data_IF_009388415541
#
_entry.id   IF_009388415541
#
_cell.length_a   1.000
_cell.length_b   1.000
_cell.length_c   1.000
_cell.angle_alpha   90.00
_cell.angle_beta   90.00
_cell.angle_gamma   90.00
#
_symmetry.space_group_name_H-M   'P 1'
#
loop_
_entity.id
_entity.type
_entity.pdbx_description
1 polymer ?
#
# COMPACT_ATOMS: atom_id res chain seq x y z
N UNK A 1 -27.66 34.37 5.12
CA UNK A 1 -26.75 34.80 4.20
C UNK A 1 -25.16 34.56 4.23
N UNK A 2 -24.73 33.18 3.29
CA UNK A 2 -22.87 32.78 3.50
C UNK A 2 -22.74 33.34 2.09
N UNK A 3 -21.91 34.99 2.12
CA UNK A 3 -21.37 35.21 0.61
C UNK A 3 -20.35 34.48 0.84
N UNK A 4 -19.19 33.47 1.55
CA UNK A 4 -18.32 32.75 0.71
C UNK A 4 -18.42 31.19 0.63
N UNK A 5 -19.79 30.92 0.42
CA UNK A 5 -20.06 29.62 -0.39
C UNK A 5 -19.65 29.57 -1.81
N UNK A 6 -18.37 28.95 -2.20
CA UNK A 6 -17.88 28.94 -3.69
C UNK A 6 -19.03 28.93 -4.74
N UNK A 7 -20.25 28.32 -4.83
CA UNK A 7 -21.16 28.06 -5.31
C UNK A 7 -21.97 29.84 -5.63
N UNK A 8 -21.74 30.73 -5.16
CA UNK A 8 -22.23 32.12 -5.45
C UNK A 8 -20.74 33.14 -5.85
N UNK A 9 -19.83 32.07 -5.86
CA UNK A 9 -18.60 33.37 -5.92
C UNK A 9 -18.83 32.95 -7.45
N UNK A 10 -18.23 34.29 -8.39
CA UNK A 10 -17.99 34.45 -9.93
C UNK A 10 -16.94 33.89 -9.89
N UNK A 11 -15.48 33.69 -9.14
CA UNK A 11 -14.78 33.18 -9.84
C UNK A 11 -14.09 31.79 -8.59
N UNK A 12 -14.22 30.75 -9.51
CA UNK A 12 -14.27 29.01 -8.45
C UNK A 12 -12.37 29.14 -8.42
N UNK A 13 -12.30 29.16 -7.72
CA UNK A 13 -10.56 29.02 -6.87
C UNK A 13 -10.11 27.33 -6.46
N UNK A 14 -10.90 26.55 -7.17
CA UNK A 14 -10.90 25.16 -6.72
C UNK A 14 -10.01 24.93 -7.85
N UNK A 15 -9.15 23.68 -7.42
CA UNK A 15 -7.69 22.74 -7.62
C UNK A 15 -8.71 22.42 -9.21
N UNK A 16 -7.37 22.14 -10.02
CA UNK A 16 -8.08 22.09 -11.38
C UNK A 16 -8.14 20.46 -11.69
N UNK A 17 -9.11 19.35 -12.07
CA UNK A 17 -9.11 18.31 -12.38
C UNK A 17 -8.91 17.93 -13.61
N UNK A 18 -8.61 16.38 -13.69
CA UNK A 18 -7.84 15.83 -15.30
C UNK A 18 -8.46 16.33 -16.44
N UNK A 19 -10.54 16.67 -15.68
CA UNK A 19 -11.67 16.93 -16.68
C UNK A 19 -11.88 18.41 -17.11
N UNK A 20 -11.40 19.68 -16.43
CA UNK A 20 -11.24 21.21 -16.57
C UNK A 20 -10.37 21.63 -17.05
N UNK A 21 -9.51 21.07 -18.14
CA UNK A 21 -8.62 21.55 -19.01
C UNK A 21 -9.01 21.64 -20.29
N UNK A 22 -8.02 22.21 -20.84
CA UNK A 22 -8.17 22.46 -22.31
C UNK A 22 -7.13 21.26 -22.77
N UNK A 23 -7.18 21.09 -24.23
CA UNK A 23 -6.36 20.07 -25.30
C UNK A 23 -4.94 19.66 -24.16
N UNK A 24 -4.17 20.38 -23.91
CA UNK A 24 -3.07 20.53 -23.91
C UNK A 24 -2.80 20.55 -22.36
N UNK A 25 -3.25 20.34 -21.21
CA UNK A 25 -3.75 20.61 -20.37
C UNK A 25 -3.82 18.93 -19.66
N UNK A 26 -2.41 18.30 -19.24
CA UNK A 26 -2.51 16.96 -19.12
C UNK A 26 -2.31 16.81 -17.32
N UNK A 27 -3.48 15.85 -16.51
CA UNK A 27 -3.15 15.92 -15.59
C UNK A 27 -3.34 14.69 -14.49
N UNK A 28 -2.20 13.81 -14.07
CA UNK A 28 -1.94 12.41 -13.61
C UNK A 28 -2.73 12.21 -12.32
N UNK A 29 -3.43 10.56 -12.50
CA UNK A 29 -3.83 10.32 -11.36
C UNK A 29 -3.44 9.72 -10.16
N UNK A 30 -1.83 9.99 -10.35
CA UNK A 30 -1.09 9.39 -8.88
C UNK A 30 -0.44 7.62 -9.41
N UNK A 31 -1.18 6.95 -10.57
CA UNK A 31 -0.60 6.26 -10.73
C UNK A 31 0.43 5.27 -10.05
N UNK A 32 1.42 6.21 -9.92
CA UNK A 32 2.59 5.93 -9.70
C UNK A 32 2.77 6.32 -8.22
N UNK A 33 1.57 5.63 -7.76
CA UNK A 33 1.76 6.11 -5.90
C UNK A 33 1.46 4.29 -5.61
N UNK A 34 1.76 4.01 -4.49
CA UNK A 34 0.93 3.14 -3.68
C UNK A 34 -0.29 3.43 -2.93
N UNK A 35 -1.35 2.76 -2.65
CA UNK A 35 -3.01 3.08 -1.86
C UNK A 35 -1.82 3.14 -0.39
N UNK A 36 -2.02 4.83 -0.23
CA UNK A 36 -1.13 5.18 1.17
C UNK A 36 0.31 5.43 1.23
N UNK A 37 0.50 5.19 0.27
CA UNK A 37 1.85 5.23 0.50
C UNK A 37 2.73 5.85 -0.44
N UNK A 38 3.97 5.64 -0.60
CA UNK A 38 5.19 6.33 -1.49
C UNK A 38 5.18 6.44 -2.87
N UNK A 39 5.71 7.39 -3.52
CA UNK A 39 5.68 7.55 -5.49
C UNK A 39 6.76 6.52 -5.92
N UNK A 40 6.43 5.68 -6.38
CA UNK A 40 7.38 4.22 -6.72
C UNK A 40 7.72 4.65 -8.23
N UNK A 41 7.14 6.00 -8.91
CA UNK A 41 7.72 6.49 -10.07
C UNK A 41 6.75 5.57 -11.55
N UNK A 42 6.98 6.51 -12.72
CA UNK A 42 6.28 5.80 -14.15
C UNK A 42 6.93 4.65 -14.28
N UNK A 43 5.73 3.69 -14.57
CA UNK A 43 6.41 2.17 -15.20
C UNK A 43 7.06 2.14 -16.47
N UNK A 44 7.37 2.89 -16.88
CA UNK A 44 8.03 3.50 -18.46
C UNK A 44 8.43 4.91 -18.82
N UNK A 45 8.64 4.60 -20.11
CA UNK A 45 9.40 6.37 -20.70
C UNK A 45 8.98 6.47 -22.03
N UNK A 46 8.54 7.71 -22.04
CA UNK A 46 8.13 8.41 -23.43
C UNK A 46 9.70 8.41 -24.38
N UNK A 47 9.25 7.53 -25.33
CA UNK A 47 10.25 7.41 -26.67
C UNK A 47 9.90 8.44 -27.91
N UNK A 48 11.07 9.15 -28.43
CA UNK A 48 10.60 10.34 -28.84
C UNK A 48 10.94 9.89 -30.73
N UNK A 49 11.59 9.24 -30.85
CA UNK A 49 11.84 8.30 -32.15
C UNK A 49 11.05 7.18 -32.23
N UNK A 50 10.03 6.74 -33.34
CA UNK A 50 9.84 5.42 -33.40
C UNK A 50 8.29 5.58 -33.04
N UNK A 51 7.64 4.00 -33.68
CA UNK A 51 6.08 3.56 -33.89
C UNK A 51 6.01 3.74 -32.49
N UNK A 52 6.04 3.26 -31.46
CA UNK A 52 5.70 2.90 -29.84
C UNK A 52 6.05 4.69 -29.29
N UNK A 53 5.21 5.49 -28.78
CA UNK A 53 5.72 6.53 -28.15
C UNK A 53 5.69 6.64 -26.87
N UNK A 54 5.28 5.34 -26.23
CA UNK A 54 5.82 4.72 -24.62
C UNK A 54 6.30 3.60 -24.66
N UNK A 55 7.46 3.17 -23.70
CA UNK A 55 8.02 1.43 -23.75
C UNK A 55 8.20 1.70 -22.37
N UNK A 56 7.23 0.63 -21.67
CA UNK A 56 7.10 -0.11 -20.55
C UNK A 56 8.25 -0.64 -20.34
N UNK A 57 9.06 -0.95 -18.94
CA UNK A 57 10.42 -1.26 -18.18
C UNK A 57 9.70 -2.06 -17.11
N UNK A 58 9.32 -3.48 -17.51
CA UNK A 58 8.97 -4.45 -16.90
C UNK A 58 10.10 -4.89 -15.31
N UNK A 59 10.55 -4.11 -15.31
CA UNK A 59 11.69 -3.66 -14.18
C UNK A 59 11.19 -2.71 -13.24
N UNK A 60 10.06 -1.86 -13.68
CA UNK A 60 9.85 -1.06 -12.66
C UNK A 60 7.86 -0.86 -13.10
N UNK A 61 7.49 -2.05 -13.18
CA UNK A 61 5.85 -2.47 -13.59
C UNK A 61 6.01 -3.39 -11.93
N UNK A 62 4.93 -2.62 -11.66
CA UNK A 62 4.63 -3.35 -9.99
C UNK A 62 3.68 -4.48 -10.42
N UNK A 63 4.21 -5.65 -9.35
CA UNK A 63 3.78 -6.98 -9.36
C UNK A 63 3.19 -7.24 -8.27
N UNK A 64 2.16 -7.75 -7.86
CA UNK A 64 1.80 -8.07 -6.79
C UNK A 64 2.00 -9.46 -6.42
N UNK A 65 3.01 -10.06 -5.75
CA UNK A 65 3.37 -11.17 -5.24
C UNK A 65 2.19 -12.11 -4.10
N UNK A 66 1.32 -12.84 -4.62
CA UNK A 66 0.37 -13.63 -3.29
C UNK A 66 0.89 -14.68 -3.41
N UNK A 67 0.36 -16.07 -2.46
CA UNK A 67 0.95 -17.40 -2.22
C UNK A 67 0.05 -18.33 -3.38
N UNK A 68 0.30 -19.77 -3.56
CA UNK A 68 -0.22 -19.99 -4.50
C UNK A 68 -1.84 -20.34 -4.12
N UNK A 69 -2.82 -20.42 -4.94
CA UNK A 69 -4.10 -20.85 -4.37
C UNK A 69 -4.53 -22.20 -3.33
N UNK A 70 -3.81 -23.27 -3.33
CA UNK A 70 -3.68 -24.38 -2.88
C UNK A 70 -3.42 -23.82 -1.69
N UNK A 71 -2.18 -23.02 -1.23
CA UNK A 71 -2.20 -22.68 0.61
C UNK A 71 -2.73 -21.35 1.05
N UNK A 72 -3.52 -20.99 0.03
CA UNK A 72 -4.83 -19.97 0.69
C UNK A 72 -5.86 -20.91 0.72
N UNK A 73 -6.30 -21.69 -0.16
CA UNK A 73 -7.31 -22.52 0.33
C UNK A 73 -7.15 -23.57 1.63
N UNK A 74 -6.44 -23.99 1.37
CA UNK A 74 -5.44 -25.03 3.05
C UNK A 74 -5.29 -23.71 4.30
N UNK A 75 -5.31 -22.84 4.26
CA UNK A 75 -5.04 -22.23 5.58
C UNK A 75 -5.98 -22.23 6.14
N UNK A 76 -5.89 -22.27 7.58
CA UNK A 76 -7.24 -21.92 8.49
C UNK A 76 -7.27 -20.31 8.52
N UNK A 77 -6.21 -19.82 8.48
CA UNK A 77 -6.33 -18.19 8.58
C UNK A 77 -7.32 -17.38 8.05
N UNK A 78 -8.33 -16.99 8.70
CA UNK A 78 -9.46 -16.19 8.16
C UNK A 78 -9.43 -14.59 8.31
N UNK A 79 -9.98 -13.78 7.65
CA UNK A 79 -9.77 -12.22 8.08
C UNK A 79 -10.64 -11.99 9.01
N UNK A 80 -11.37 -12.84 9.71
CA UNK A 80 -12.26 -12.22 10.86
C UNK A 80 -11.60 -13.54 11.70
N UNK A 81 -11.78 -13.00 13.28
CA UNK A 81 -11.89 -14.17 13.86
C UNK A 81 -13.44 -14.25 14.61
N UNK A 82 -14.01 -15.33 15.36
CA UNK A 82 -14.75 -15.62 16.72
C UNK A 82 -14.87 -14.82 17.51
N UNK A 83 -16.48 -13.89 17.89
CA UNK A 83 -16.51 -13.17 18.52
C UNK A 83 -16.11 -13.24 19.98
N UNK A 84 -15.80 -14.79 20.43
CA UNK A 84 -15.90 -15.86 21.97
C UNK A 84 -14.59 -15.63 22.24
N UNK A 85 -13.44 -15.38 21.25
CA UNK A 85 -12.13 -15.80 21.42
C UNK A 85 -11.72 -15.10 21.60
N UNK A 86 -10.69 -14.88 23.13
CA UNK A 86 -10.00 -13.91 24.27
C UNK A 86 -8.24 -14.29 24.13
N UNK A 87 -7.90 -13.47 23.96
CA UNK A 87 -6.48 -13.04 23.92
C UNK A 87 -6.14 -13.69 25.16
N UNK A 88 -4.85 -14.35 25.48
CA UNK A 88 -4.44 -14.99 26.55
C UNK A 88 -3.67 -13.63 27.03
N UNK A 89 -2.82 -14.25 28.39
CA UNK A 89 -2.19 -12.76 29.03
C UNK A 89 -0.75 -12.39 28.07
N UNK A 90 -0.18 -14.20 27.33
CA UNK A 90 0.37 -14.48 26.93
C UNK A 90 0.59 -13.94 25.65
N UNK A 91 -0.36 -13.71 25.05
CA UNK A 91 -0.86 -13.63 23.40
C UNK A 91 -0.28 -12.15 23.61
N UNK A 92 -1.03 -11.71 24.78
CA UNK A 92 -0.86 -9.88 24.73
C UNK A 92 0.71 -9.61 24.69
N UNK A 93 1.38 -9.88 25.40
CA UNK A 93 2.45 -10.16 25.55
C UNK A 93 3.42 -10.22 24.38
N UNK A 94 3.08 -11.32 23.67
CA UNK A 94 3.86 -11.36 22.59
C UNK A 94 3.56 -10.60 21.18
N UNK A 95 2.20 -9.93 21.17
CA UNK A 95 1.36 -9.31 20.26
C UNK A 95 2.58 -8.04 20.71
N UNK A 96 2.87 -7.27 21.47
CA UNK A 96 3.60 -6.18 21.84
C UNK A 96 4.70 -6.35 21.36
N UNK A 97 5.43 -7.56 21.56
CA UNK A 97 6.95 -8.00 20.82
C UNK A 97 7.20 -7.41 19.38
N UNK A 98 5.49 -7.74 18.82
CA UNK A 98 5.82 -7.52 17.11
C UNK A 98 5.74 -6.53 16.79
N UNK A 99 5.88 -5.41 17.50
CA UNK A 99 5.73 -4.03 16.97
C UNK A 99 7.17 -3.80 16.59
N UNK A 100 7.47 -2.73 15.73
CA UNK A 100 9.08 -2.74 15.34
C UNK A 100 9.70 -1.81 16.51
N UNK A 101 10.31 -3.34 16.38
CA UNK A 101 11.67 -3.36 17.61
C UNK A 101 12.53 -2.24 17.80
N UNK A 102 12.51 -2.01 19.03
CA UNK A 102 13.68 -0.97 19.57
C UNK A 102 15.04 -2.42 19.23
N UNK A 103 16.19 -1.65 18.50
CA UNK A 103 17.28 -2.33 17.93
C UNK A 103 17.56 -3.49 18.38
N UNK A 104 17.20 -3.33 20.32
CA UNK A 104 18.36 -4.85 20.86
C UNK A 104 17.32 -5.78 21.07
N UNK A 105 15.42 -5.87 20.54
CA UNK A 105 14.63 -6.44 21.65
C UNK A 105 15.07 -8.25 20.86
N UNK A 106 15.19 -8.11 19.39
CA UNK A 106 15.35 -9.24 18.42
C UNK A 106 16.11 -10.19 19.43
N UNK A 107 17.20 -10.52 20.26
CA UNK A 107 18.19 -11.17 20.45
C UNK A 107 17.63 -12.44 21.39
N UNK A 108 16.54 -12.26 21.84
CA UNK A 108 15.82 -13.52 22.71
C UNK A 108 14.91 -14.30 22.16
N UNK A 109 13.92 -14.14 20.94
CA UNK A 109 12.90 -14.65 20.87
C UNK A 109 13.57 -16.08 20.06
N UNK A 110 14.21 -15.89 18.69
CA UNK A 110 15.22 -17.16 17.87
C UNK A 110 15.74 -17.82 18.67
N UNK A 111 16.10 -17.35 19.80
CA UNK A 111 17.16 -18.53 20.32
C UNK A 111 16.57 -19.17 21.41
N UNK A 112 15.17 -18.54 21.80
CA UNK A 112 14.05 -19.66 22.01
C UNK A 112 13.36 -20.65 21.54
N UNK A 113 13.29 -20.17 20.38
CA UNK A 113 12.29 -20.97 19.24
C UNK A 113 13.16 -22.04 18.52
N UNK A 114 14.44 -21.59 18.84
CA UNK A 114 15.74 -22.83 18.34
C UNK A 114 15.42 -23.60 19.25
N UNK A 115 16.03 -23.71 20.45
CA UNK A 115 15.80 -24.42 21.81
C UNK A 115 14.67 -25.13 21.80
N UNK A 116 13.40 -24.64 21.14
CA UNK A 116 12.53 -25.38 21.39
C UNK A 116 12.08 -26.27 20.22
N UNK A 117 12.65 -25.99 19.24
CA UNK A 117 12.37 -26.92 18.17
C UNK A 117 13.35 -28.30 18.19
N UNK A 118 14.18 -28.51 18.89
CA UNK A 118 15.18 -29.63 18.89
C UNK A 118 14.18 -31.00 19.68
N UNK A 119 13.21 -31.35 20.28
CA UNK A 119 12.46 -32.08 20.94
C UNK A 119 11.16 -32.70 19.96
#
# INVERSE_FOLDING_TARGET
MHPTLACLSKASRRALTPKRGNKDFYKGTRQAALPGGHRTGAPGRFVIRGTSKYRLLDEKVRVFVGPSIQEITQSELKPYVHVSTKLSNQDRRDAQLLVPILPETKIKQWRRDAEDGIN
#
